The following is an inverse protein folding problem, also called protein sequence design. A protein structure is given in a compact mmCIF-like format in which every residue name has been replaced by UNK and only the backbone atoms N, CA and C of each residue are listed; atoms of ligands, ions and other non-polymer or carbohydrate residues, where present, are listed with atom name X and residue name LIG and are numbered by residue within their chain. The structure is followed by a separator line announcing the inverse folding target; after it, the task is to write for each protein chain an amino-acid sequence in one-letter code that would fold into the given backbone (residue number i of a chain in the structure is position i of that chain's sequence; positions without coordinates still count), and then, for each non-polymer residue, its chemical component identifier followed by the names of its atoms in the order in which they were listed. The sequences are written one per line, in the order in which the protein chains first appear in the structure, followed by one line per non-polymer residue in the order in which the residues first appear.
data_IF_055598787625
#
_entry.id   IF_055598787625
#
_cell.length_a   1.000
_cell.length_b   1.000
_cell.length_c   1.000
_cell.angle_alpha   90.00
_cell.angle_beta   90.00
_cell.angle_gamma   90.00
#
_symmetry.space_group_name_H-M   'P 1'
#
loop_
_entity.id
_entity.type
_entity.pdbx_description
1 polymer ?
#
# COMPACT_ATOMS: atom_id res chain seq x y z
N UNK A 1 -4.62 -11.77 3.26
CA UNK A 1 -4.88 -12.84 2.52
C UNK A 1 -2.97 -12.31 2.28
N UNK A 2 -2.96 -11.51 1.55
CA UNK A 2 -1.26 -11.21 1.24
C UNK A 2 -0.37 -12.18 1.87
N UNK A 3 -0.29 -12.76 3.22
CA UNK A 3 0.50 -13.24 3.67
C UNK A 3 0.68 -15.09 3.37
N UNK A 4 -1.09 -15.40 3.01
CA UNK A 4 -1.24 -16.85 2.65
C UNK A 4 -0.93 -17.03 1.62
N UNK A 5 -0.94 -15.91 0.55
CA UNK A 5 0.08 -16.71 -0.81
C UNK A 5 0.72 -17.24 -0.94
N UNK A 6 2.03 -16.22 0.24
CA UNK A 6 3.39 -17.18 0.33
C UNK A 6 3.10 -18.35 0.26
N UNK A 7 2.67 -19.15 1.31
CA UNK A 7 2.24 -20.54 1.27
C UNK A 7 1.65 -21.01 0.03
N UNK A 8 0.23 -20.64 -0.36
CA UNK A 8 -0.17 -21.42 -1.34
C UNK A 8 0.22 -20.93 -2.81
N UNK A 9 0.77 -19.50 -3.46
CA UNK A 9 1.66 -19.92 -4.56
C UNK A 9 2.98 -20.66 -4.20
N UNK A 10 3.63 -20.31 -3.31
CA UNK A 10 5.07 -21.51 -2.76
C UNK A 10 4.51 -22.84 -2.97
N UNK A 11 3.53 -23.11 -2.29
CA UNK A 11 2.90 -24.66 -2.47
C UNK A 11 2.95 -25.23 -4.23
N UNK A 12 1.80 -24.26 -4.70
CA UNK A 12 1.88 -24.53 -5.98
C UNK A 12 2.96 -24.04 -6.95
N UNK A 13 3.73 -23.47 -6.95
CA UNK A 13 5.09 -23.30 -7.70
C UNK A 13 5.88 -24.44 -7.62
N UNK A 14 5.94 -25.23 -6.14
CA UNK A 14 6.71 -25.88 -6.15
C UNK A 14 5.89 -27.27 -6.51
N UNK A 15 4.67 -27.39 -6.43
CA UNK A 15 4.08 -28.42 -7.28
C UNK A 15 3.82 -28.53 -8.86
N UNK A 16 4.38 -27.53 -9.42
CA UNK A 16 4.56 -26.81 -10.90
C UNK A 16 3.22 -26.63 -11.14
N UNK A 17 1.97 -26.40 -10.19
CA UNK A 17 1.21 -25.99 -11.15
C UNK A 17 0.51 -24.19 -11.58
N UNK A 18 1.72 -23.81 -12.31
CA UNK A 18 1.42 -22.36 -12.46
C UNK A 18 0.27 -21.66 -12.90
N UNK A 19 -0.60 -22.17 -13.45
CA UNK A 19 -1.90 -21.77 -13.53
C UNK A 19 -2.12 -21.33 -12.85
N UNK A 20 -2.24 -21.55 -11.31
CA UNK A 20 -3.06 -21.63 -10.24
C UNK A 20 -2.49 -20.14 -9.38
N UNK A 21 -0.65 -19.96 -9.66
CA UNK A 21 -0.56 -19.04 -9.00
C UNK A 21 -1.09 -17.38 -9.86
N UNK A 22 -1.66 -17.65 -10.40
CA UNK A 22 -2.53 -16.38 -10.97
C UNK A 22 -3.80 -16.10 -10.58
N UNK A 23 -4.58 -17.30 -10.21
CA UNK A 23 -6.17 -17.78 -9.60
C UNK A 23 -5.78 -17.26 -8.30
N UNK A 24 -4.42 -17.63 -7.24
CA UNK A 24 -4.89 -17.27 -6.23
C UNK A 24 -4.57 -15.75 -5.89
N UNK A 25 -3.73 -15.12 -6.88
CA UNK A 25 -3.41 -13.67 -7.22
C UNK A 25 -4.40 -12.76 -7.05
N UNK A 26 -5.51 -13.08 -7.84
CA UNK A 26 -6.70 -12.66 -8.86
C UNK A 26 -7.76 -12.81 -7.19
N UNK A 27 -7.68 -13.70 -6.68
CA UNK A 27 -8.43 -14.35 -5.38
C UNK A 27 -7.83 -12.85 -4.13
N UNK A 28 -6.58 -13.14 -3.97
CA UNK A 28 -6.03 -12.14 -3.19
C UNK A 28 -6.52 -10.79 -3.58
N UNK A 29 -5.97 -10.32 -4.68
CA UNK A 29 -7.00 -8.64 -5.16
C UNK A 29 -8.26 -8.30 -4.44
N UNK A 30 -9.18 -9.35 -5.07
CA UNK A 30 -10.73 -9.18 -4.39
C UNK A 30 -10.83 -8.99 -3.24
N UNK A 31 -10.25 -9.96 -2.53
CA UNK A 31 -10.64 -10.30 -0.89
C UNK A 31 -10.26 -8.88 -0.14
N UNK A 32 -8.76 -8.60 -0.53
CA UNK A 32 -8.10 -6.88 -0.05
C UNK A 32 -8.50 -5.98 -0.32
N UNK A 33 -8.91 -5.97 -1.46
CA UNK A 33 -10.27 -4.72 -2.31
C UNK A 33 -11.37 -4.22 -1.49
N UNK A 34 -11.98 -5.87 -0.97
CA UNK A 34 -13.57 -5.84 -0.64
C UNK A 34 -13.09 -5.81 0.92
N UNK A 35 -12.21 -5.83 1.65
CA UNK A 35 -11.57 -5.71 3.24
C UNK A 35 -11.15 -3.76 3.02
N UNK A 36 -10.26 -3.39 1.93
CA UNK A 36 -9.88 -1.96 2.21
C UNK A 36 -11.04 -1.31 1.92
N UNK A 37 -12.42 -1.58 1.02
CA UNK A 37 -13.32 -0.81 1.36
C UNK A 37 -14.07 -0.61 2.23
N UNK A 38 -14.24 -1.75 3.11
CA UNK A 38 -15.36 -1.88 4.59
C UNK A 38 -14.33 -1.16 5.77
N UNK A 39 -12.75 -1.10 5.62
CA UNK A 39 -11.88 -0.42 6.79
C UNK A 39 -12.20 1.27 6.01
N UNK A 40 -12.69 1.93 4.75
CA UNK A 40 -12.42 3.50 5.05
C UNK A 40 -13.96 4.22 5.98
N UNK A 41 -14.55 3.91 6.71
CA UNK A 41 -15.30 4.45 7.42
C UNK A 41 -14.21 4.77 8.75
N UNK A 42 -13.08 4.07 9.36
CA UNK A 42 -12.55 4.25 10.24
C UNK A 42 -11.18 5.19 9.71
N UNK A 43 -11.31 5.57 8.71
CA UNK A 43 -9.85 6.55 8.16
C UNK A 43 -11.06 8.04 7.91
N UNK A 44 -12.22 7.87 7.62
CA UNK A 44 -12.98 9.22 7.18
C UNK A 44 -13.85 9.60 8.67
N UNK A 45 -13.60 8.53 9.44
CA UNK A 45 -14.24 9.23 11.37
C UNK A 45 -13.30 9.07 11.89
N UNK A 46 -11.83 9.20 11.44
CA UNK A 46 -10.60 9.58 12.28
C UNK A 46 -10.58 10.46 13.80
N UNK A 47 -11.09 11.45 13.67
CA UNK A 47 -11.09 12.49 13.96
C UNK A 47 -12.18 12.56 14.68
N UNK A 48 -13.58 12.04 14.49
CA UNK A 48 -14.68 12.11 15.82
C UNK A 48 -14.00 10.91 16.74
N UNK A 49 -13.77 9.67 16.23
CA UNK A 49 -13.18 8.59 16.44
C UNK A 49 -12.05 9.18 17.87
N UNK A 50 -11.32 10.02 17.59
CA UNK A 50 -10.39 10.41 18.02
C UNK A 50 -10.69 11.42 19.16
N UNK A 51 -11.16 12.24 19.29
CA UNK A 51 -11.97 13.17 19.97
C UNK A 51 -12.96 11.76 20.96
N UNK A 52 -14.09 11.48 20.89
CA UNK A 52 -14.48 10.81 21.16
C UNK A 52 -13.61 9.59 22.82
N UNK A 53 -12.51 9.61 22.33
CA UNK A 53 -11.40 8.56 22.84
C UNK A 53 -10.58 9.95 23.86
N UNK A 54 -11.17 11.25 23.65
CA UNK A 54 -10.82 12.25 24.49
C UNK A 54 -9.07 12.83 24.21
N UNK A 55 -8.61 12.47 22.80
CA UNK A 55 -7.85 13.58 22.21
C UNK A 55 -8.02 14.87 22.68
N UNK A 56 -6.74 15.76 22.24
CA UNK A 56 -7.02 17.13 21.84
C UNK A 56 -7.55 17.29 20.41
N UNK A 57 -8.13 18.68 20.58
CA UNK A 57 -9.20 18.30 19.24
C UNK A 57 -7.88 19.02 18.23
N UNK A 58 -6.97 19.62 18.32
CA UNK A 58 -6.08 19.91 17.06
C UNK A 58 -5.13 19.03 16.58
N UNK A 59 -4.66 17.82 17.39
CA UNK A 59 -4.07 16.57 17.21
C UNK A 59 -5.01 15.50 16.68
N UNK A 60 -6.74 15.52 16.99
CA UNK A 60 -7.20 14.70 16.59
C UNK A 60 -8.45 15.41 14.85
N UNK A 61 -8.04 16.24 14.54
CA UNK A 61 -8.24 17.29 13.24
C UNK A 61 -7.39 16.98 12.40
N UNK A 62 -6.33 17.40 12.92
CA UNK A 62 -5.05 16.77 12.09
C UNK A 62 -4.32 15.61 11.56
N UNK A 63 -4.84 14.26 12.59
CA UNK A 63 -5.11 13.13 12.20
C UNK A 63 -5.83 12.73 11.54
N UNK A 64 -6.94 13.06 11.48
CA UNK A 64 -8.47 13.04 10.28
C UNK A 64 -8.22 13.26 8.97
N UNK A 65 -7.15 14.57 8.94
CA UNK A 65 -7.32 14.86 7.94
C UNK A 65 -5.67 14.28 7.09
N UNK A 66 -4.74 13.64 7.91
CA UNK A 66 -3.83 12.35 7.46
C UNK A 66 -4.75 10.85 7.13
N UNK A 67 -5.57 10.85 7.98
CA UNK A 67 -6.20 10.02 7.76
C UNK A 67 -6.58 9.23 6.25
N UNK A 68 -7.70 10.71 6.17
CA UNK A 68 -8.25 10.83 4.41
C UNK A 68 -6.89 10.68 3.93
N UNK A 69 -5.88 11.36 3.57
CA UNK A 69 -4.65 11.47 2.83
C UNK A 69 -4.33 9.69 2.60
N UNK A 70 -4.39 9.07 3.68
CA UNK A 70 -4.03 7.58 3.58
C UNK A 70 -4.69 6.79 2.87
N UNK A 71 -5.88 6.93 2.54
CA UNK A 71 -6.97 5.94 1.65
C UNK A 71 -6.60 5.58 -0.06
N UNK A 72 -6.00 6.54 -0.38
CA UNK A 72 -5.22 5.79 -1.68
C UNK A 72 -3.83 5.12 -1.44
N UNK A 73 -3.03 5.35 -0.64
CA UNK A 73 -2.17 4.15 -0.23
C UNK A 73 -2.75 2.92 0.44
N UNK A 74 -3.66 3.12 1.38
CA UNK A 74 -4.41 1.74 1.91
C UNK A 74 -4.92 0.94 0.47
N UNK A 75 -5.31 1.89 -0.34
CA UNK A 75 -5.74 0.76 -1.80
C UNK A 75 -4.58 0.09 -2.18
N UNK A 76 -3.39 0.84 -2.53
CA UNK A 76 -2.10 0.32 -3.45
C UNK A 76 -1.72 -0.98 -2.75
N UNK A 77 -1.55 -1.09 -1.33
CA UNK A 77 -1.32 -2.25 -0.76
C UNK A 77 -1.99 -3.66 -1.41
N UNK A 78 -3.57 -3.36 -1.45
CA UNK A 78 -4.14 -4.40 -1.85
C UNK A 78 -3.71 -4.93 -3.11
N UNK A 79 -3.13 -4.11 -3.76
CA UNK A 79 -2.15 -4.60 -5.30
C UNK A 79 -0.79 -5.41 -5.08
N UNK A 80 0.14 -4.68 -4.19
CA UNK A 80 1.26 -4.51 -4.22
C UNK A 80 1.56 -6.11 -3.35
N UNK A 81 0.79 -5.90 -2.21
CA UNK A 81 1.70 -7.08 -1.04
C UNK A 81 1.19 -8.59 -2.31
N UNK A 82 0.28 -8.79 -2.43
CA UNK A 82 -0.22 -9.69 -3.51
C UNK A 82 0.82 -9.46 -4.83
N UNK A 83 1.37 -8.97 -5.45
CA UNK A 83 2.34 -8.91 -6.16
C UNK A 83 3.52 -9.66 -5.75
N UNK A 84 4.17 -8.83 -4.90
CA UNK A 84 5.27 -8.66 -4.20
C UNK A 84 5.18 -10.48 -4.08
N UNK A 85 4.70 -11.02 -3.48
CA UNK A 85 4.66 -12.72 -3.39
C UNK A 85 4.15 -13.02 -4.00
N UNK A 86 3.66 -12.91 -4.86
CA UNK A 86 3.25 -13.88 -6.27
C UNK A 86 4.74 -13.75 -7.11
N UNK A 87 5.73 -12.72 -6.78
CA UNK A 87 7.16 -12.94 -7.49
C UNK A 87 8.24 -13.53 -6.52
N UNK A 88 7.79 -13.24 -5.49
CA UNK A 88 8.91 -14.22 -4.21
C UNK A 88 8.71 -15.29 -4.44
N UNK A 89 7.44 -16.28 -4.41
CA UNK A 89 7.10 -17.29 -4.34
C UNK A 89 7.96 -18.04 -6.04
N UNK A 90 8.01 -17.26 -7.09
CA UNK A 90 8.78 -18.00 -8.28
C UNK A 90 10.45 -17.24 -8.00
N UNK A 91 10.67 -16.89 -7.31
CA UNK A 91 12.24 -16.70 -7.42
C UNK A 91 12.49 -15.26 -7.46
N UNK A 92 11.55 -14.42 -8.00
CA UNK A 92 11.92 -13.31 -9.10
C UNK A 92 12.06 -11.86 -8.15
N UNK A 93 13.26 -12.04 -6.73
CA UNK A 93 13.19 -11.14 -6.12
C UNK A 93 14.01 -9.83 -6.70
N UNK A 94 15.04 -10.24 -7.76
CA UNK A 94 15.89 -9.30 -8.11
C UNK A 94 14.77 -8.32 -8.68
N UNK A 95 13.78 -8.63 -9.42
CA UNK A 95 12.44 -7.63 -9.99
C UNK A 95 11.92 -6.93 -8.65
N UNK A 96 11.58 -7.66 -7.38
CA UNK A 96 11.11 -6.76 -6.19
C UNK A 96 11.99 -5.42 -6.16
N UNK A 97 13.12 -6.35 -5.82
CA UNK A 97 14.32 -5.31 -5.24
C UNK A 97 14.49 -3.96 -6.21
N UNK A 98 14.37 -4.42 -8.10
CA UNK A 98 14.88 -3.05 -8.47
C UNK A 98 13.94 -2.10 -8.62
N UNK A 99 12.60 -2.49 -8.09
CA UNK A 99 11.08 -2.04 -7.72
C UNK A 99 11.01 -1.09 -6.74
N UNK A 100 11.81 -1.69 -5.44
CA UNK A 100 11.57 -1.26 -4.49
C UNK A 100 13.04 0.15 -4.75
N UNK A 101 13.84 0.30 -5.16
CA UNK A 101 15.27 0.28 -5.30
C UNK A 101 14.85 1.51 -6.25
N UNK A 102 14.21 1.71 -7.41
CA UNK A 102 13.40 2.31 -8.19
C UNK A 102 12.34 3.40 -7.58
N UNK A 103 11.43 3.00 -6.91
CA UNK A 103 10.33 3.62 -5.84
C UNK A 103 10.91 4.62 -5.00
N UNK A 104 12.24 3.87 -4.15
CA UNK A 104 12.61 4.68 -3.14
C UNK A 104 13.68 5.89 -3.52
N UNK A 105 14.43 5.89 -4.80
CA UNK A 105 14.58 6.72 -5.62
C UNK A 105 13.75 8.29 -5.95
N UNK A 106 12.57 7.44 -6.71
CA UNK A 106 11.61 8.41 -7.01
C UNK A 106 11.22 8.96 -5.70
N UNK A 107 10.97 8.34 -4.17
CA UNK A 107 10.34 9.00 -3.62
C UNK A 107 10.75 10.07 -2.69
N UNK A 108 12.61 9.69 -2.40
CA UNK A 108 13.61 11.00 -2.29
C UNK A 108 13.06 11.78 -3.01
N UNK A 109 13.36 12.21 -4.26
CA UNK A 109 13.44 13.54 -4.73
C UNK A 109 11.93 14.05 -4.98
N UNK A 110 11.08 13.31 -4.38
CA UNK A 110 9.50 13.87 -4.54
C UNK A 110 9.19 14.53 -3.33
N UNK A 111 9.89 13.95 -1.87
CA UNK A 111 10.05 14.38 -0.57
C UNK A 111 10.83 16.24 -0.89
N UNK A 112 12.16 15.53 -1.80
CA UNK A 112 12.90 17.03 -1.66
C UNK A 112 11.94 18.16 -2.33
N UNK A 113 11.20 17.50 -3.64
CA UNK A 113 10.38 18.67 -4.11
C UNK A 113 9.09 18.84 -2.98
N UNK A 114 8.13 18.38 -2.62
CA UNK A 114 6.85 18.20 -2.19
C UNK A 114 7.27 19.05 -0.95
N UNK A 115 7.68 18.58 -0.01
CA UNK A 115 7.59 18.86 1.51
C UNK A 115 8.95 20.39 1.63
N UNK A 116 10.23 20.33 0.33
CA UNK A 116 11.21 21.50 1.19
C UNK A 116 10.82 22.20 -0.05
N UNK A 117 10.90 21.76 -1.53
CA UNK A 117 10.54 23.06 -2.23
C UNK A 117 9.53 23.64 -2.08
N UNK A 118 8.37 22.84 -2.19
CA UNK A 118 6.80 23.57 -2.39
C UNK A 118 6.18 23.84 -0.96
N UNK A 119 6.82 23.27 0.22
CA UNK A 119 6.04 23.40 1.42
C UNK A 119 4.74 22.97 1.38
N UNK A 120 4.09 22.32 0.88
CA UNK A 120 2.82 21.76 0.79
C UNK A 120 2.55 21.05 1.79
N UNK A 121 3.01 21.54 3.40
CA UNK A 121 3.01 21.04 4.58
C UNK A 121 2.61 19.22 4.76
N UNK A 122 1.52 19.24 5.54
CA UNK A 122 1.36 17.27 6.06
C UNK A 122 0.82 16.64 4.58
N UNK A 123 -0.43 17.57 4.10
CA UNK A 123 -0.68 17.33 2.87
C UNK A 123 -0.01 16.62 2.27
N UNK A 124 1.02 17.81 1.18
CA UNK A 124 2.66 17.33 0.55
C UNK A 124 3.33 15.71 0.78
N UNK A 125 3.35 16.11 2.09
CA UNK A 125 3.70 14.73 2.66
C UNK A 125 2.98 13.14 2.87
N UNK A 126 1.81 13.27 3.12
CA UNK A 126 1.14 12.20 2.41
C UNK A 126 0.79 11.93 0.41
N UNK A 127 0.77 12.90 -0.01
CA UNK A 127 0.90 12.76 -1.53
C UNK A 127 2.30 12.06 -1.49
N UNK A 128 3.59 12.46 -1.38
CA UNK A 128 4.66 11.94 -1.56
C UNK A 128 4.56 10.49 -1.20
N UNK A 129 3.94 9.86 -0.11
CA UNK A 129 4.16 8.18 0.17
C UNK A 129 3.02 7.47 -0.82
N UNK A 130 1.82 8.20 -1.02
CA UNK A 130 0.60 8.32 -1.89
C UNK A 130 1.38 7.14 -3.29
N UNK A 131 2.29 8.35 -3.76
CA UNK A 131 3.15 8.20 -5.17
C UNK A 131 4.23 7.50 -4.94
N UNK A 132 4.85 7.04 -4.36
CA UNK A 132 6.10 5.92 -4.02
C UNK A 132 5.46 4.09 -3.85
N UNK A 133 4.10 4.44 -3.00
CA UNK A 133 3.44 3.17 -2.99
C UNK A 133 2.83 2.53 -3.97
N UNK A 134 2.11 3.51 -4.82
CA UNK A 134 1.37 3.09 -6.18
C UNK A 134 2.64 3.14 -7.73
N UNK A 135 3.72 4.28 -7.70
CA UNK A 135 4.81 3.46 -8.48
C UNK A 135 4.87 2.29 -8.21
N UNK A 136 5.32 1.55 -7.12
CA UNK A 136 5.71 0.36 -6.81
C UNK A 136 4.85 -0.76 -7.19
N UNK A 137 3.14 -0.44 -7.28
CA UNK A 137 2.56 -1.31 -7.89
C UNK A 137 2.27 -0.77 -9.36
N UNK A 138 2.31 0.10 -10.17
CA UNK A 138 2.65 0.02 -11.66
C UNK A 138 4.22 -0.35 -11.92
N UNK A 139 5.06 -0.53 -11.54
CA UNK A 139 6.51 -1.01 -11.98
C UNK A 139 6.44 -2.45 -11.61
N UNK A 140 5.60 -3.17 -10.57
CA UNK A 140 4.80 -4.61 -10.59
C UNK A 140 4.16 -5.20 -11.42
N UNK A 141 3.38 -4.62 -12.20
CA UNK A 141 1.85 -4.86 -13.03
C UNK A 141 3.15 -5.42 -14.54
#
# INVERSE_FOLDING_TARGET
MASALETLCGQAFGAKTYDMLGVYLQRSWIVLFLCAIFFLPMYIFASPILKFFGQPDDIAEMSGTIAVWVIPVHFSFAFFFPLNRFLQCQLKNMVIAFSAGLALVVHIFVCLLFVYGLKLGVIGTMATVNVAWWLNVFILF
#
